data_IF_338811127199
#
_entry.id   IF_338811127199
#
_cell.length_a   1.000
_cell.length_b   1.000
_cell.length_c   1.000
_cell.angle_alpha   90.00
_cell.angle_beta   90.00
_cell.angle_gamma   90.00
#
_symmetry.space_group_name_H-M   'P 1'
#
loop_
_entity.id
_entity.type
_entity.pdbx_description
1 polymer ?
#
# COMPACT_ATOMS: atom_id res chain seq x y z
N UNK A 1 6.91 46.19 61.60
CA UNK A 1 6.53 44.99 61.78
C UNK A 1 5.68 44.30 60.45
N UNK A 2 6.23 43.92 59.44
CA UNK A 2 5.81 42.81 58.73
C UNK A 2 4.81 42.80 57.97
N UNK A 3 4.47 41.97 56.55
CA UNK A 3 5.83 41.09 55.43
C UNK A 3 5.21 41.67 54.47
N UNK A 4 6.24 41.89 53.47
CA UNK A 4 6.33 42.07 52.05
C UNK A 4 6.80 40.54 51.44
N UNK A 5 5.40 40.07 51.22
CA UNK A 5 5.31 38.53 50.69
C UNK A 5 5.81 39.18 49.12
N UNK A 6 6.84 39.00 48.71
CA UNK A 6 6.94 38.56 47.40
C UNK A 6 6.90 37.18 46.84
N UNK A 7 5.74 37.22 46.11
CA UNK A 7 5.78 35.76 44.90
C UNK A 7 6.76 35.47 43.90
N UNK A 8 8.39 34.90 44.68
CA UNK A 8 8.61 34.76 43.38
C UNK A 8 8.14 33.63 42.21
N UNK A 9 7.56 34.52 41.26
CA UNK A 9 7.69 33.86 40.16
C UNK A 9 8.59 32.72 40.16
N UNK A 10 8.13 31.15 40.13
CA UNK A 10 9.38 29.92 39.58
C UNK A 10 9.03 29.88 38.60
N UNK A 11 10.46 30.36 37.70
CA UNK A 11 10.86 30.19 36.33
C UNK A 11 10.69 28.24 36.81
N UNK A 12 9.67 28.15 35.91
CA UNK A 12 9.52 26.52 35.75
C UNK A 12 10.39 26.18 34.95
N UNK A 13 11.35 24.99 34.85
CA UNK A 13 12.08 25.07 34.19
C UNK A 13 11.37 24.02 32.11
N UNK A 14 11.32 25.08 31.22
CA UNK A 14 10.43 24.33 30.06
C UNK A 14 11.59 22.91 29.76
N UNK A 15 10.57 21.86 28.94
CA UNK A 15 11.35 21.20 28.10
C UNK A 15 11.65 21.40 27.29
N UNK A 16 12.96 20.71 26.60
CA UNK A 16 13.85 21.05 25.49
C UNK A 16 12.54 20.66 24.39
N UNK A 17 12.00 21.36 23.64
CA UNK A 17 11.19 21.07 22.71
C UNK A 17 10.18 21.99 22.42
N UNK A 18 9.26 22.42 23.67
CA UNK A 18 8.52 23.18 24.06
C UNK A 18 7.70 24.61 23.07
N UNK A 19 7.17 24.73 22.43
CA UNK A 19 6.71 26.14 21.98
C UNK A 19 5.42 26.69 22.87
N UNK A 20 6.18 27.58 23.21
CA UNK A 20 5.07 28.66 23.92
C UNK A 20 4.43 29.42 23.14
N UNK A 21 2.81 29.43 22.95
CA UNK A 21 2.41 30.17 22.18
C UNK A 21 1.15 30.94 23.02
N UNK A 22 1.61 32.36 23.39
CA UNK A 22 0.41 33.45 23.78
C UNK A 22 -0.49 33.80 23.03
N UNK A 23 -1.51 33.43 24.36
CA UNK A 23 -3.05 34.51 23.41
C UNK A 23 -3.05 35.42 23.74
N UNK A 24 -3.53 36.41 22.45
CA UNK A 24 -3.92 37.88 23.12
C UNK A 24 -4.86 37.91 24.04
N UNK A 25 -4.83 38.43 24.87
CA UNK A 25 -5.23 38.99 26.37
C UNK A 25 -7.17 39.05 25.85
N UNK A 26 -8.25 38.27 26.45
CA UNK A 26 -9.50 38.99 26.42
C UNK A 26 -9.77 40.19 27.41
N UNK A 27 -10.04 41.11 27.18
CA UNK A 27 -10.46 42.18 28.15
C UNK A 27 -11.37 41.80 28.91
N UNK A 28 -10.69 41.21 30.03
CA UNK A 28 -12.21 41.09 31.29
C UNK A 28 -11.35 40.26 32.80
N UNK A 29 -10.24 39.85 32.43
CA UNK A 29 -9.53 39.15 33.60
C UNK A 29 -8.24 39.46 33.78
N UNK A 30 -8.06 40.06 35.12
CA UNK A 30 -7.18 40.32 35.93
C UNK A 30 -6.71 39.16 36.45
N UNK A 31 -5.88 38.37 35.77
CA UNK A 31 -4.88 37.18 36.41
C UNK A 31 -4.17 36.35 35.50
N UNK A 32 -2.85 36.12 36.12
CA UNK A 32 -2.14 35.42 34.69
C UNK A 32 -1.79 35.29 32.97
N UNK A 33 -0.85 35.73 32.53
CA UNK A 33 -0.62 35.20 31.54
C UNK A 33 -1.15 33.92 30.68
N UNK A 34 -1.95 33.65 29.90
CA UNK A 34 -2.27 32.71 29.61
C UNK A 34 -1.35 31.87 28.52
N UNK A 35 -0.12 31.31 28.80
CA UNK A 35 0.66 30.76 27.50
C UNK A 35 0.03 29.25 27.53
N UNK A 36 0.06 28.37 26.64
CA UNK A 36 -0.05 27.04 26.39
C UNK A 36 1.35 26.44 25.80
N UNK A 37 1.77 25.51 26.25
CA UNK A 37 2.99 24.79 26.41
C UNK A 37 2.61 24.02 25.13
N UNK A 38 2.89 23.98 23.97
CA UNK A 38 2.58 23.07 23.26
C UNK A 38 3.58 21.94 23.29
N UNK A 39 3.98 20.84 23.85
CA UNK A 39 5.28 19.90 23.58
C UNK A 39 4.94 19.42 22.11
N UNK A 40 5.47 19.51 21.29
CA UNK A 40 5.48 18.25 20.24
C UNK A 40 5.47 17.18 20.72
N UNK A 41 4.51 16.06 20.52
CA UNK A 41 5.06 14.51 20.32
C UNK A 41 5.69 14.31 19.72
N UNK A 42 7.01 14.15 19.91
CA UNK A 42 7.90 13.66 18.62
C UNK A 42 7.53 12.45 18.08
N UNK A 43 7.16 12.45 16.33
CA UNK A 43 6.54 11.02 15.72
C UNK A 43 7.61 10.27 15.99
N UNK A 44 7.32 8.89 16.50
CA UNK A 44 7.77 8.10 16.62
C UNK A 44 8.67 7.78 15.12
N UNK A 45 9.61 7.16 15.33
CA UNK A 45 10.61 7.39 13.54
C UNK A 45 9.72 6.38 13.01
N UNK A 46 9.39 4.99 13.39
CA UNK A 46 8.68 4.29 12.67
C UNK A 46 7.04 5.09 12.26
N UNK A 47 6.64 5.88 12.55
CA UNK A 47 5.60 7.23 11.98
C UNK A 47 6.22 7.71 11.11
N UNK A 48 7.27 8.02 10.64
CA UNK A 48 8.01 9.05 10.08
C UNK A 48 8.52 7.99 9.22
N UNK A 49 9.02 7.08 9.17
CA UNK A 49 9.58 6.11 7.91
C UNK A 49 7.92 5.44 7.73
N UNK A 50 6.64 5.01 7.75
CA UNK A 50 5.67 4.95 7.77
C UNK A 50 5.06 6.07 6.91
N UNK A 51 4.99 7.29 7.36
CA UNK A 51 4.69 8.40 6.70
C UNK A 51 5.09 8.47 5.49
N UNK A 52 6.68 8.66 5.22
CA UNK A 52 7.37 8.76 4.21
C UNK A 52 7.36 7.39 3.15
N UNK A 53 7.14 6.77 3.59
CA UNK A 53 6.55 5.11 2.88
C UNK A 53 5.84 5.31 1.66
N UNK A 54 4.48 6.34 2.51
CA UNK A 54 3.00 6.43 2.05
C UNK A 54 2.88 7.74 1.36
N UNK A 55 3.65 8.38 1.42
CA UNK A 55 3.95 9.42 0.48
C UNK A 55 4.63 8.89 -1.20
N UNK A 56 5.43 8.26 -0.41
CA UNK A 56 6.31 7.57 -2.09
C UNK A 56 5.30 6.74 -2.39
N UNK A 57 5.14 5.82 -2.05
CA UNK A 57 3.89 5.10 -2.66
C UNK A 57 2.85 5.90 -3.27
N UNK A 58 2.15 6.92 -2.29
CA UNK A 58 0.93 7.99 -3.40
C UNK A 58 1.70 8.55 -4.18
N UNK A 59 2.68 9.02 -4.71
CA UNK A 59 3.40 9.70 -6.06
C UNK A 59 3.73 9.03 -6.69
N UNK A 60 3.89 7.60 -6.25
CA UNK A 60 4.28 6.57 -7.30
C UNK A 60 3.10 5.44 -7.47
N UNK A 61 1.79 6.06 -7.29
CA UNK A 61 0.92 5.20 -6.83
C UNK A 61 0.44 4.50 -8.73
N UNK A 62 0.87 4.95 -9.70
CA UNK A 62 0.39 4.64 -11.06
C UNK A 62 1.58 3.75 -11.49
N UNK A 63 2.60 4.04 -10.93
CA UNK A 63 3.89 3.23 -11.31
C UNK A 63 3.93 1.65 -10.29
N UNK A 64 3.33 1.93 -9.53
CA UNK A 64 3.51 0.93 -8.29
C UNK A 64 1.98 -0.44 -8.52
N UNK A 65 1.56 -0.05 -9.69
CA UNK A 65 0.02 -0.96 -9.85
C UNK A 65 0.47 -2.43 -9.73
N UNK A 66 1.25 -2.99 -10.53
CA UNK A 66 1.56 -3.97 -10.69
C UNK A 66 2.26 -4.61 -8.92
N UNK A 67 2.91 -4.01 -8.47
CA UNK A 67 3.20 -4.50 -7.23
C UNK A 67 1.76 -4.49 -5.86
N UNK A 68 1.14 -3.09 -6.34
CA UNK A 68 0.63 -3.09 -5.18
C UNK A 68 -0.65 -4.71 -4.93
N UNK A 69 -1.08 -4.71 -6.58
CA UNK A 69 -2.20 -5.83 -6.93
C UNK A 69 -1.34 -7.21 -6.29
N UNK A 70 -0.25 -7.67 -6.61
CA UNK A 70 0.48 -8.64 -6.04
C UNK A 70 1.01 -8.59 -4.72
N UNK A 71 0.99 -7.50 -3.86
CA UNK A 71 1.28 -7.53 -2.57
C UNK A 71 -0.54 -7.17 -1.83
N UNK A 72 -0.93 -7.23 -2.70
CA UNK A 72 -2.88 -7.24 -2.22
C UNK A 72 -3.41 -8.85 -2.46
N UNK A 73 -2.78 -9.30 -3.38
CA UNK A 73 -3.16 -11.09 -3.38
C UNK A 73 -2.69 -12.28 -2.74
N UNK A 74 -1.53 -11.77 -1.96
CA UNK A 74 -1.30 -12.37 -0.65
C UNK A 74 -2.16 -12.47 0.51
N UNK A 75 -2.44 -11.42 1.00
CA UNK A 75 -3.53 -11.81 2.05
C UNK A 75 -4.95 -11.70 1.60
N UNK A 76 -5.50 -11.58 0.47
CA UNK A 76 -6.26 -11.93 0.00
C UNK A 76 -6.38 -13.63 -0.03
N UNK A 77 -5.38 -14.19 -0.83
CA UNK A 77 -5.56 -15.81 -0.84
C UNK A 77 -5.05 -16.05 0.22
N UNK A 78 -4.79 -15.70 1.78
CA UNK A 78 -4.58 -16.30 2.75
C UNK A 78 -6.40 -16.39 3.38
N UNK A 79 -6.82 -15.44 3.20
CA UNK A 79 -8.07 -15.20 3.51
C UNK A 79 -9.08 -16.22 2.69
N UNK A 80 -9.00 -16.52 2.04
CA UNK A 80 -9.35 -17.51 1.03
C UNK A 80 -9.63 -18.79 1.44
N UNK A 81 -8.03 -19.18 1.27
CA UNK A 81 -7.70 -20.39 1.87
C UNK A 81 -8.05 -21.10 3.44
N UNK A 82 -8.11 -20.03 4.30
CA UNK A 82 -8.33 -20.43 5.56
C UNK A 82 -9.98 -20.27 5.53
N UNK A 83 -10.94 -19.84 4.78
CA UNK A 83 -12.49 -19.90 4.71
C UNK A 83 -12.78 -20.22 4.01
N UNK A 84 -12.15 -20.71 2.64
CA UNK A 84 -13.16 -21.28 1.44
C UNK A 84 -11.99 -21.68 0.77
N UNK A 85 -11.42 -22.91 1.26
CA UNK A 85 -10.04 -23.77 0.36
C UNK A 85 -10.88 -24.32 -0.85
N UNK A 86 -11.88 -24.47 -0.88
CA UNK A 86 -12.82 -25.06 -2.04
C UNK A 86 -13.19 -24.14 -3.20
N UNK A 87 -12.98 -22.71 -2.51
CA UNK A 87 -12.82 -21.36 -4.19
C UNK A 87 -11.92 -21.74 -5.31
N UNK A 88 -10.42 -22.04 -4.40
CA UNK A 88 -9.98 -23.02 -5.34
C UNK A 88 -10.12 -24.04 -6.70
N UNK A 89 -11.04 -24.56 -6.26
CA UNK A 89 -12.04 -25.77 -7.55
C UNK A 89 -12.82 -24.73 -8.16
N UNK A 90 -13.07 -23.41 -7.67
CA UNK A 90 -13.81 -22.33 -8.61
C UNK A 90 -12.93 -21.59 -9.61
N UNK A 91 -12.22 -21.35 -9.07
CA UNK A 91 -10.76 -20.27 -9.39
C UNK A 91 -10.39 -20.85 -10.82
N UNK A 92 -9.81 -22.88 -10.84
CA UNK A 92 -9.33 -23.65 -11.35
C UNK A 92 -10.06 -23.56 -12.91
N UNK A 93 -11.29 -24.19 -13.17
CA UNK A 93 -11.79 -23.46 -14.17
C UNK A 93 -11.96 -21.82 -15.00
N UNK A 94 -12.23 -21.09 -14.03
CA UNK A 94 -12.04 -19.84 -13.96
C UNK A 94 -10.83 -18.95 -14.71
N UNK A 95 -9.07 -19.29 -14.53
CA UNK A 95 -7.87 -19.71 -15.48
C UNK A 95 -8.14 -19.94 -16.93
N UNK A 96 -9.14 -20.46 -16.92
CA UNK A 96 -8.87 -21.00 -18.54
C UNK A 96 -9.67 -19.97 -19.71
N UNK A 97 -10.31 -19.01 -18.22
CA UNK A 97 -11.36 -17.62 -19.51
C UNK A 97 -10.27 -17.12 -20.32
N UNK A 98 -9.00 -16.47 -20.19
CA UNK A 98 -8.31 -16.13 -20.54
C UNK A 98 -8.03 -16.72 -22.08
N UNK A 99 -7.84 -18.09 -22.15
CA UNK A 99 -7.14 -19.04 -22.96
C UNK A 99 -8.81 -18.88 -24.20
N UNK A 100 -10.14 -19.16 -23.49
CA UNK A 100 -11.35 -18.93 -23.96
C UNK A 100 -11.66 -17.78 -24.73
N UNK A 101 -10.79 -16.81 -24.30
CA UNK A 101 -11.05 -15.17 -24.93
C UNK A 101 -9.92 -15.32 -25.89
N UNK A 102 -8.86 -15.50 -25.79
CA UNK A 102 -7.63 -15.08 -26.64
C UNK A 102 -8.33 -16.53 -28.10
N UNK A 103 -8.49 -17.55 -28.01
CA UNK A 103 -9.42 -18.73 -28.75
C UNK A 103 -10.51 -17.89 -29.72
N UNK A 104 -11.03 -17.38 -29.29
CA UNK A 104 -11.96 -16.25 -30.03
C UNK A 104 -11.70 -15.35 -30.42
N UNK A 105 -11.29 -14.76 -29.72
CA UNK A 105 -10.39 -13.39 -30.35
C UNK A 105 -9.30 -13.16 -31.73
N UNK A 106 -8.93 -14.40 -31.81
CA UNK A 106 -7.77 -15.18 -32.84
C UNK A 106 -8.77 -15.90 -33.89
N UNK A 107 -9.99 -16.32 -33.59
CA UNK A 107 -10.38 -16.83 -34.75
C UNK A 107 -11.84 -15.91 -35.24
N UNK A 108 -11.87 -14.86 -34.54
CA UNK A 108 -12.88 -13.82 -35.37
C UNK A 108 -12.33 -12.37 -35.47
N UNK A 109 -10.63 -12.32 -35.05
CA UNK A 109 -10.06 -10.84 -35.51
C UNK A 109 -8.74 -11.59 -35.99
N UNK A 110 -8.33 -11.75 -37.32
CA UNK A 110 -7.17 -12.02 -37.36
C UNK A 110 -6.18 -11.06 -37.39
N UNK A 111 -5.26 -10.65 -36.58
CA UNK A 111 -4.41 -9.77 -36.63
C UNK A 111 -2.72 -9.72 -37.04
N UNK A 112 -2.30 -8.49 -37.05
CA UNK A 112 -1.02 -8.37 -37.48
C UNK A 112 -0.01 -9.32 -36.29
N UNK A 113 1.08 -9.78 -36.41
CA UNK A 113 2.18 -10.23 -35.79
C UNK A 113 2.48 -9.58 -34.50
N UNK A 114 2.52 -8.03 -34.61
CA UNK A 114 2.59 -7.24 -33.20
C UNK A 114 1.58 -7.51 -32.17
N UNK A 115 0.25 -7.15 -32.68
CA UNK A 115 -1.09 -7.43 -31.85
C UNK A 115 -1.64 -8.84 -31.15
N UNK A 116 -1.02 -9.73 -32.23
CA UNK A 116 -0.87 -11.51 -31.88
C UNK A 116 0.17 -11.39 -30.58
N UNK A 117 1.58 -11.00 -30.57
CA UNK A 117 2.07 -11.43 -29.52
C UNK A 117 1.53 -10.14 -28.25
N UNK A 118 1.01 -9.42 -28.75
CA UNK A 118 0.31 -8.54 -27.32
C UNK A 118 -0.84 -9.30 -26.63
N UNK A 119 -1.69 -10.20 -27.57
CA UNK A 119 -2.82 -11.29 -27.13
C UNK A 119 -2.25 -12.08 -26.20
N UNK A 120 -1.38 -12.68 -26.70
CA UNK A 120 -0.46 -14.14 -26.58
C UNK A 120 -0.24 -13.33 -24.96
N UNK A 121 0.51 -12.54 -24.81
CA UNK A 121 1.24 -11.90 -23.42
C UNK A 121 0.22 -11.72 -22.64
N UNK A 122 -1.04 -11.22 -22.95
CA UNK A 122 -2.07 -10.89 -22.45
C UNK A 122 -2.66 -12.23 -21.72
N UNK A 123 -3.04 -13.27 -22.79
CA UNK A 123 -3.79 -14.29 -21.88
C UNK A 123 -2.87 -14.94 -21.61
N UNK A 124 -1.55 -15.50 -21.89
CA UNK A 124 -0.49 -16.45 -20.83
C UNK A 124 -0.68 -15.65 -19.39
N UNK A 125 0.15 -14.22 -19.31
CA UNK A 125 -0.47 -13.23 -18.29
C UNK A 125 -1.16 -14.04 -17.72
N UNK A 126 -2.78 -13.12 -17.76
CA UNK A 126 -3.77 -13.39 -17.15
C UNK A 126 -4.20 -15.06 -16.57
N UNK A 127 -3.85 -15.92 -17.78
CA UNK A 127 -4.23 -17.18 -17.14
C UNK A 127 -3.16 -17.74 -16.14
N UNK A 128 -1.64 -17.31 -16.01
CA UNK A 128 -0.82 -17.65 -15.40
C UNK A 128 -1.24 -17.07 -13.86
N UNK A 129 -1.57 -16.11 -13.82
CA UNK A 129 -1.95 -15.35 -12.69
C UNK A 129 -3.52 -16.13 -11.84
N UNK A 130 -4.31 -15.90 -12.81
CA UNK A 130 -5.70 -17.02 -11.98
C UNK A 130 -5.21 -18.42 -11.65
N UNK A 131 -4.25 -19.05 -12.57
CA UNK A 131 -3.61 -20.14 -11.92
C UNK A 131 -2.81 -20.22 -10.74
N UNK A 132 -2.09 -19.07 -10.33
CA UNK A 132 -1.50 -19.03 -9.11
C UNK A 132 -2.19 -18.91 -7.93
N UNK A 133 -3.84 -17.72 -8.81
CA UNK A 133 -4.45 -17.50 -7.16
C UNK A 133 -5.39 -18.70 -7.05
N UNK A 134 -5.60 -19.57 -8.17
CA UNK A 134 -6.27 -20.59 -7.53
C UNK A 134 -5.30 -21.65 -6.95
N UNK A 135 -4.24 -22.00 -7.00
CA UNK A 135 -3.11 -23.08 -6.20
C UNK A 135 -3.35 -22.48 -4.81
N UNK A 136 -2.91 -20.76 -4.74
CA UNK A 136 -2.35 -20.42 -3.26
C UNK A 136 -3.91 -20.25 -3.18
N UNK A 137 -5.09 -19.76 -3.42
CA UNK A 137 -6.44 -20.68 -2.71
C UNK A 137 -6.45 -22.17 -2.08
N UNK A 138 -5.88 -23.09 -2.69
CA UNK A 138 -6.34 -24.45 -2.46
C UNK A 138 -5.94 -24.84 -2.11
N UNK A 139 -4.36 -23.93 -1.47
CA UNK A 139 -2.85 -24.61 -1.00
C UNK A 139 -2.29 -23.96 0.14
N UNK A 140 -3.35 -22.22 -0.41
CA UNK A 140 -2.06 -21.31 0.80
C UNK A 140 -0.96 -20.62 -0.07
N UNK A 141 -0.94 -19.62 -0.03
CA UNK A 141 -0.18 -18.72 -1.17
C UNK A 141 1.21 -19.22 -0.60
N UNK A 142 1.57 -19.62 0.45
CA UNK A 142 3.17 -19.89 0.92
C UNK A 142 3.55 -21.55 0.99
N UNK A 143 2.96 -22.02 0.38
CA UNK A 143 3.00 -23.61 0.08
C UNK A 143 4.04 -24.16 -1.23
N UNK A 144 5.23 -24.65 -1.00
CA UNK A 144 6.01 -24.54 -1.83
C UNK A 144 6.66 -23.57 -2.50
N UNK A 145 6.43 -24.05 -4.41
CA UNK A 145 7.26 -23.54 -4.61
C UNK A 145 6.11 -22.06 -5.12
N UNK A 146 4.85 -21.89 -4.36
CA UNK A 146 4.11 -20.84 -4.84
C UNK A 146 4.95 -19.61 -5.00
N UNK A 147 5.40 -18.98 -3.64
CA UNK A 147 5.84 -18.29 -2.97
C UNK A 147 7.30 -17.51 -4.46
N UNK A 148 7.43 -17.94 -4.95
CA UNK A 148 8.66 -17.64 -5.97
C UNK A 148 8.13 -17.65 -7.23
N UNK A 149 7.35 -18.45 -7.52
CA UNK A 149 6.41 -18.21 -8.57
C UNK A 149 5.70 -16.59 -8.65
N UNK A 150 4.90 -16.45 -7.54
CA UNK A 150 4.55 -15.08 -7.10
C UNK A 150 5.49 -14.32 -7.20
N UNK A 151 6.58 -14.23 -7.02
CA UNK A 151 7.96 -13.59 -6.67
C UNK A 151 8.35 -13.20 -8.14
N UNK A 152 8.35 -14.07 -8.62
CA UNK A 152 8.65 -14.10 -10.35
C UNK A 152 7.51 -13.17 -11.18
N UNK A 153 6.15 -13.84 -11.18
CA UNK A 153 5.24 -12.87 -12.11
C UNK A 153 5.64 -11.82 -11.30
N UNK A 154 5.41 -11.43 -10.01
CA UNK A 154 5.64 -9.84 -9.86
C UNK A 154 6.59 -9.22 -10.29
N UNK A 155 7.71 -9.60 -10.58
CA UNK A 155 8.74 -9.00 -10.92
C UNK A 155 8.93 -9.10 -12.60
N UNK A 156 8.50 -9.90 -13.17
CA UNK A 156 7.88 -10.04 -14.35
C UNK A 156 6.88 -9.05 -14.99
N UNK A 157 5.85 -8.85 -14.20
CA UNK A 157 4.87 -8.05 -14.25
C UNK A 157 5.46 -6.65 -13.99
N UNK A 158 5.90 -6.05 -13.34
CA UNK A 158 6.23 -4.95 -12.77
C UNK A 158 7.73 -4.50 -13.94
N UNK A 159 8.63 -5.31 -14.40
CA UNK A 159 9.44 -4.75 -15.75
C UNK A 159 8.70 -4.37 -16.67
N UNK A 160 7.15 -5.80 -17.27
CA UNK A 160 6.53 -5.40 -18.24
C UNK A 160 5.97 -4.06 -18.30
N UNK A 161 5.34 -3.62 -17.32
CA UNK A 161 4.40 -2.57 -16.82
C UNK A 161 5.18 -1.03 -17.21
N UNK A 162 6.37 -1.18 -16.49
CA UNK A 162 7.77 -0.58 -16.72
C UNK A 162 8.36 0.43 -17.82
N UNK A 163 8.47 -0.76 -18.91
CA UNK A 163 8.58 -0.66 -20.37
C UNK A 163 7.63 -0.18 -21.29
N UNK A 164 6.13 -0.82 -20.83
CA UNK A 164 4.82 -0.41 -21.57
C UNK A 164 4.64 1.31 -21.46
N UNK A 165 5.39 1.82 -20.15
CA UNK A 165 4.76 3.14 -19.45
C UNK A 165 6.17 4.12 -20.60
N UNK A 166 6.97 3.54 -20.74
CA UNK A 166 8.11 3.93 -20.85
C UNK A 166 7.94 4.60 -22.74
N UNK A 167 7.54 3.37 -22.98
CA UNK A 167 7.01 3.73 -24.91
C UNK A 167 5.50 4.30 -25.09
N UNK A 168 4.67 4.91 -23.97
CA UNK A 168 3.34 5.57 -24.27
C UNK A 168 3.90 7.03 -24.12
#
# INVERSE_FOLDING_TARGET
MSSRTRSRVRTQKEPAGATTVRIPRQRGRRGADPFVVVVPERPSLLREMAAGLALIAWDHRRSLAPVALAVTALPLTAVLHWWAWWSGLILAPLALAPLGWLAFAILRRPAGRSVLFWRLGLGVGATSALTWLALAAAFGPAAGPLLTLWLIFTVAAQVAWLVIRRKG
#
